data_IF_233699006500
#
_entry.id   IF_233699006500
#
_cell.length_a   1.000
_cell.length_b   1.000
_cell.length_c   1.000
_cell.angle_alpha   90.00
_cell.angle_beta   90.00
_cell.angle_gamma   90.00
#
_symmetry.space_group_name_H-M   'P 1'
#
loop_
_entity.id
_entity.type
_entity.pdbx_description
1 polymer ?
#
# COMPACT_ATOMS: atom_id res chain seq x y z
N UNK A 1 -10.50 32.41 6.55
CA UNK A 1 -9.56 31.60 5.36
C UNK A 1 -8.87 30.99 5.96
N UNK A 2 -8.87 29.65 6.21
CA UNK A 2 -8.08 28.61 7.15
C UNK A 2 -6.50 28.72 6.03
N UNK A 3 -5.40 28.99 6.65
CA UNK A 3 -4.49 28.83 5.65
C UNK A 3 -3.66 27.97 5.95
N UNK A 4 -3.89 26.83 5.70
CA UNK A 4 -3.30 25.31 5.77
C UNK A 4 -1.41 25.79 5.24
N UNK A 5 -0.54 26.19 6.26
CA UNK A 5 0.69 26.04 5.99
C UNK A 5 1.31 25.14 5.48
N UNK A 6 1.64 25.12 3.99
CA UNK A 6 2.29 23.04 4.31
C UNK A 6 3.32 23.11 5.08
N UNK A 7 2.91 22.55 6.23
CA UNK A 7 3.81 21.20 7.16
C UNK A 7 4.30 20.56 6.32
N UNK A 8 6.01 20.50 6.80
CA UNK A 8 6.94 19.15 6.54
C UNK A 8 7.07 18.30 7.27
N UNK A 9 5.93 17.43 6.59
CA UNK A 9 5.60 16.10 7.06
C UNK A 9 6.80 15.28 6.22
N UNK A 10 7.77 15.20 5.59
CA UNK A 10 8.47 14.39 4.79
C UNK A 10 7.55 14.36 3.34
N UNK A 11 8.38 13.10 2.35
CA UNK A 11 7.80 13.07 1.13
C UNK A 11 6.66 11.75 1.43
N UNK A 12 5.64 12.21 0.73
CA UNK A 12 4.35 11.89 0.46
C UNK A 12 4.67 10.01 0.06
N UNK A 13 4.57 9.18 0.94
CA UNK A 13 5.25 7.77 1.20
C UNK A 13 4.06 7.54 -0.17
N UNK A 14 4.65 6.48 -1.06
CA UNK A 14 3.96 6.15 -2.27
C UNK A 14 3.50 4.95 -1.60
N UNK A 15 2.24 4.09 -1.72
CA UNK A 15 2.12 2.93 -1.92
C UNK A 15 1.06 2.24 -2.74
N UNK A 16 1.57 1.14 -3.53
CA UNK A 16 1.36 0.63 -4.80
C UNK A 16 -0.88 0.22 -4.51
N UNK A 17 -1.62 1.03 -5.72
CA UNK A 17 -2.47 0.41 -5.65
C UNK A 17 -3.28 -0.63 -6.07
N UNK A 18 -3.80 -1.47 -5.45
CA UNK A 18 -4.45 -2.55 -5.62
C UNK A 18 -4.84 -2.83 -7.11
N UNK A 19 -5.51 -1.76 -7.52
CA UNK A 19 -6.55 -1.86 -8.87
C UNK A 19 -5.73 -1.95 -9.85
N UNK A 20 -4.08 -1.70 -9.78
CA UNK A 20 -3.18 -2.03 -10.80
C UNK A 20 -3.25 -3.13 -12.19
N UNK A 21 -3.44 -4.28 -10.63
CA UNK A 21 -3.76 -5.91 -11.25
C UNK A 21 -4.66 -5.73 -12.36
N UNK A 22 -5.90 -5.00 -12.48
CA UNK A 22 -6.80 -5.41 -13.41
C UNK A 22 -6.74 -4.35 -14.19
N UNK A 23 -5.52 -3.39 -14.04
CA UNK A 23 -5.35 -2.94 -15.64
C UNK A 23 -4.60 -3.61 -16.57
N UNK A 24 -4.95 -3.66 -18.04
CA UNK A 24 -4.33 -4.22 -19.01
C UNK A 24 -3.17 -3.84 -19.29
N UNK A 25 -2.18 -5.46 -19.70
CA UNK A 25 -0.70 -4.92 -19.53
C UNK A 25 -0.26 -4.79 -17.99
N UNK A 26 -0.69 -4.65 -16.93
CA UNK A 26 0.18 -4.40 -15.82
C UNK A 26 1.09 -5.63 -15.62
N UNK A 27 0.60 -6.95 -15.79
CA UNK A 27 1.77 -8.19 -15.49
C UNK A 27 2.88 -7.84 -16.82
N UNK A 28 2.40 -7.57 -17.47
CA UNK A 28 3.82 -7.83 -18.73
C UNK A 28 4.67 -6.64 -18.34
N UNK A 29 4.52 -5.24 -18.11
CA UNK A 29 5.22 -4.27 -18.07
C UNK A 29 5.77 -4.62 -16.78
N UNK A 30 5.14 -5.13 -15.87
CA UNK A 30 6.27 -5.44 -14.34
C UNK A 30 7.03 -6.57 -15.00
N UNK A 31 6.81 -7.67 -15.47
CA UNK A 31 7.28 -8.54 -15.59
C UNK A 31 8.98 -7.97 -16.61
N UNK A 32 8.49 -7.14 -17.43
CA UNK A 32 9.58 -6.47 -18.65
C UNK A 32 10.13 -5.63 -17.78
N UNK A 33 9.87 -5.34 -16.85
CA UNK A 33 10.78 -4.21 -15.94
C UNK A 33 11.03 -4.86 -15.06
N UNK A 34 10.75 -5.53 -14.50
CA UNK A 34 11.72 -6.64 -13.66
C UNK A 34 13.06 -7.58 -13.99
N UNK A 35 12.90 -8.09 -15.53
CA UNK A 35 13.57 -8.70 -16.57
C UNK A 35 14.95 -7.75 -16.93
N UNK A 36 14.33 -6.29 -17.04
CA UNK A 36 15.65 -5.27 -17.45
C UNK A 36 16.55 -4.69 -16.17
N UNK A 37 15.91 -4.99 -15.46
CA UNK A 37 16.67 -4.50 -14.04
C UNK A 37 17.74 -5.63 -13.76
N UNK A 38 19.21 -5.25 -14.00
CA UNK A 38 20.26 -5.52 -13.52
C UNK A 38 20.76 -5.12 -12.91
N UNK A 39 21.10 -5.63 -11.16
CA UNK A 39 21.96 -5.10 -9.89
C UNK A 39 22.94 -6.66 -9.67
N UNK A 40 23.99 -6.14 -9.30
CA UNK A 40 25.08 -7.24 -8.63
C UNK A 40 24.99 -6.66 -7.45
N UNK A 41 25.65 -8.17 -6.45
CA UNK A 41 25.50 -7.76 -5.11
C UNK A 41 24.89 -9.27 -4.52
N UNK A 42 24.93 -8.77 -2.85
CA UNK A 42 23.90 -10.22 -2.23
C UNK A 42 22.83 -9.87 -2.34
N UNK A 43 21.78 -11.43 -2.09
CA UNK A 43 20.63 -10.94 -2.34
C UNK A 43 19.46 -9.87 -1.89
N UNK A 44 19.97 -9.67 -0.72
CA UNK A 44 19.11 -8.73 -0.16
C UNK A 44 18.99 -7.43 -0.71
N UNK A 45 20.73 -6.79 -0.98
CA UNK A 45 20.95 -5.79 -2.09
C UNK A 45 20.27 -5.69 -3.40
N UNK A 46 19.77 -6.88 -4.18
CA UNK A 46 19.28 -7.43 -5.07
C UNK A 46 18.08 -6.89 -4.92
N UNK A 47 17.37 -7.57 -4.00
CA UNK A 47 15.91 -7.48 -3.70
C UNK A 47 15.55 -5.63 -3.54
N UNK A 48 16.28 -4.91 -2.52
CA UNK A 48 15.78 -4.24 -2.29
C UNK A 48 16.35 -2.90 -3.50
N UNK A 49 16.88 -3.03 -4.02
CA UNK A 49 17.26 -2.09 -5.41
C UNK A 49 16.07 -2.33 -6.77
N UNK A 50 15.64 -3.86 -6.31
CA UNK A 50 15.14 -4.07 -7.65
C UNK A 50 13.59 -3.26 -7.11
N UNK A 51 13.31 -3.80 -5.64
CA UNK A 51 12.01 -2.99 -5.83
C UNK A 51 11.95 -1.13 -5.79
N UNK A 52 13.19 -0.49 -5.49
CA UNK A 52 13.05 0.68 -5.60
C UNK A 52 13.00 1.01 -6.92
N UNK A 53 13.44 0.66 -7.58
CA UNK A 53 13.02 0.84 -9.34
C UNK A 53 11.90 0.34 -9.51
N UNK A 54 11.41 -0.63 -9.11
CA UNK A 54 10.15 -0.91 -10.36
C UNK A 54 9.30 -0.27 -9.24
N UNK A 55 9.30 0.53 -8.26
CA UNK A 55 8.43 1.67 -7.36
C UNK A 55 8.39 2.65 -8.05
N UNK A 56 9.71 3.18 -9.01
CA UNK A 56 9.74 4.26 -9.70
C UNK A 56 8.60 4.05 -11.20
N UNK A 57 9.02 2.98 -11.59
CA UNK A 57 8.50 2.99 -12.69
C UNK A 57 7.14 2.53 -12.87
N UNK A 58 6.74 1.76 -12.27
CA UNK A 58 5.11 1.84 -11.21
C UNK A 58 4.43 3.42 -10.98
N UNK A 59 5.44 4.33 -10.53
CA UNK A 59 4.74 5.42 -10.35
C UNK A 59 4.79 5.96 -11.72
N UNK A 60 5.34 6.00 -12.41
CA UNK A 60 5.16 6.34 -13.97
C UNK A 60 4.14 5.70 -14.37
N UNK A 61 3.95 4.26 -14.35
CA UNK A 61 2.44 3.67 -14.81
C UNK A 61 1.41 4.60 -14.80
N UNK A 62 1.47 4.47 -13.41
CA UNK A 62 -0.03 5.29 -12.57
C UNK A 62 0.18 6.65 -13.23
N UNK A 63 1.00 7.65 -13.94
CA UNK A 63 0.57 8.68 -14.58
C UNK A 63 -0.40 8.51 -15.89
N UNK A 64 0.28 7.58 -16.62
CA UNK A 64 -0.48 6.91 -18.06
C UNK A 64 -1.16 6.36 -17.73
N UNK A 65 -2.04 5.83 -17.14
CA UNK A 65 -2.77 4.61 -16.69
C UNK A 65 -4.18 5.05 -16.40
N UNK A 66 -4.11 5.81 -14.80
CA UNK A 66 -4.59 5.66 -13.67
C UNK A 66 -4.81 6.95 -12.74
N UNK A 67 -3.84 7.95 -13.55
CA UNK A 67 -4.20 9.27 -12.56
C UNK A 67 -4.95 10.16 -12.85
N UNK A 68 -5.50 10.02 -14.23
CA UNK A 68 -6.64 10.58 -14.87
C UNK A 68 -7.74 9.95 -14.81
N UNK A 69 -8.13 9.03 -14.32
CA UNK A 69 -9.39 7.94 -14.34
C UNK A 69 -10.73 8.74 -14.15
N UNK A 70 -10.42 9.87 -13.72
CA UNK A 70 -11.63 10.34 -13.23
C UNK A 70 -12.39 11.41 -14.49
N UNK A 71 -11.45 12.29 -15.00
CA UNK A 71 -11.07 12.90 -16.50
C UNK A 71 -11.76 11.69 -17.40
N UNK A 72 -11.49 10.52 -17.50
CA UNK A 72 -11.70 9.64 -18.67
C UNK A 72 -13.28 9.11 -17.93
N UNK A 73 -13.35 9.15 -17.22
CA UNK A 73 -14.57 8.62 -16.69
C UNK A 73 -15.97 9.69 -16.68
N UNK A 74 -15.37 10.70 -16.84
CA UNK A 74 -16.03 12.12 -17.32
C UNK A 74 -16.57 11.98 -18.52
N UNK A 75 -15.31 11.95 -19.69
CA UNK A 75 -15.49 12.36 -21.14
C UNK A 75 -16.35 10.92 -21.33
N UNK A 76 -15.98 9.79 -20.92
CA UNK A 76 -16.82 8.21 -21.36
C UNK A 76 -18.23 8.54 -21.26
N UNK A 77 -18.96 8.91 -20.11
CA UNK A 77 -20.27 9.47 -19.38
C UNK A 77 -21.03 10.18 -20.44
N UNK A 78 -19.94 11.45 -20.83
CA UNK A 78 -20.20 12.47 -22.26
C UNK A 78 -20.56 11.55 -23.58
N UNK A 79 -19.89 10.77 -23.76
CA UNK A 79 -20.23 10.22 -24.60
C UNK A 79 -21.10 9.08 -25.10
N UNK A 80 -21.46 8.53 -24.00
CA UNK A 80 -22.63 7.65 -23.39
C UNK A 80 -23.93 8.29 -23.45
N UNK A 81 -23.93 9.97 -23.11
CA UNK A 81 -25.12 10.51 -22.87
C UNK A 81 -25.65 11.23 -24.70
N UNK A 82 -24.32 11.32 -25.63
CA UNK A 82 -24.65 11.76 -26.89
C UNK A 82 -24.88 10.41 -27.41
N UNK A 83 -24.19 9.46 -27.15
CA UNK A 83 -24.71 8.09 -28.04
C UNK A 83 -26.80 8.26 -27.91
N UNK A 84 -26.54 8.17 -26.39
CA UNK A 84 -28.16 7.90 -26.03
C UNK A 84 -29.11 9.45 -26.31
N UNK A 85 -28.65 10.35 -26.86
CA UNK A 85 -29.23 11.39 -27.57
C UNK A 85 -29.57 11.03 -28.98
N UNK A 86 -28.28 10.08 -29.63
CA UNK A 86 -28.82 10.47 -31.09
C UNK A 86 -29.68 9.35 -31.32
N UNK A 87 -29.53 8.36 -30.35
CA UNK A 87 -30.87 7.12 -30.73
C UNK A 87 -32.06 7.45 -29.86
N UNK A 88 -32.80 8.70 -29.47
CA UNK A 88 -33.55 9.31 -29.43
C UNK A 88 -34.12 9.85 -31.15
N UNK A 89 -33.35 10.37 -31.81
CA UNK A 89 -33.51 10.93 -33.30
C UNK A 89 -33.34 10.19 -34.24
N UNK A 90 -32.95 8.95 -34.89
CA UNK A 90 -32.33 7.91 -35.18
C UNK A 90 -32.06 6.20 -35.01
N UNK A 91 -33.13 5.53 -35.62
CA UNK A 91 -32.72 4.31 -35.01
C UNK A 91 -31.51 3.78 -35.01
N UNK A 92 -30.88 3.39 -34.04
CA UNK A 92 -29.49 2.67 -34.28
C UNK A 92 -29.41 1.83 -35.19
N UNK A 93 -27.81 1.61 -35.82
CA UNK A 93 -28.08 0.44 -36.31
C UNK A 93 -26.96 -0.44 -35.72
N UNK A 94 -26.50 -2.02 -36.12
CA UNK A 94 -25.73 -2.55 -35.27
C UNK A 94 -24.39 -2.01 -35.10
N UNK A 95 -23.66 -0.96 -35.45
CA UNK A 95 -22.44 -0.84 -35.45
C UNK A 95 -22.63 0.11 -33.86
N UNK A 96 -23.47 1.35 -33.81
CA UNK A 96 -24.12 1.97 -32.70
C UNK A 96 -24.34 1.07 -31.58
N UNK A 97 -25.19 0.12 -31.65
CA UNK A 97 -25.38 -0.69 -30.87
C UNK A 97 -24.15 -1.22 -29.96
N UNK A 98 -23.40 -1.59 -31.01
CA UNK A 98 -22.10 -1.94 -30.36
C UNK A 98 -20.98 -1.33 -29.66
N UNK A 99 -20.90 0.41 -30.05
CA UNK A 99 -19.97 1.11 -29.98
C UNK A 99 -20.46 1.57 -28.25
N UNK A 100 -21.79 1.56 -28.41
CA UNK A 100 -22.41 1.80 -26.58
C UNK A 100 -22.03 0.91 -26.11
N UNK A 101 -22.35 -0.41 -26.48
CA UNK A 101 -21.77 -1.81 -25.20
C UNK A 101 -20.86 -1.34 -24.70
N UNK A 102 -19.94 -1.18 -26.04
CA UNK A 102 -18.02 -0.95 -25.25
C UNK A 102 -18.01 0.42 -24.46
N UNK A 103 -18.70 1.35 -24.45
CA UNK A 103 -18.67 2.41 -24.30
C UNK A 103 -19.20 2.52 -22.43
N UNK A 104 -20.65 1.42 -22.41
CA UNK A 104 -20.66 1.41 -20.79
C UNK A 104 -19.85 0.06 -20.36
N UNK A 105 -19.45 -1.09 -20.98
CA UNK A 105 -18.19 -1.71 -20.66
C UNK A 105 -16.77 -1.14 -19.98
N UNK A 106 -16.65 -0.13 -20.84
CA UNK A 106 -15.48 0.61 -20.23
C UNK A 106 -15.35 1.50 -19.59
N UNK A 107 -16.90 2.12 -19.16
CA UNK A 107 -17.22 2.96 -18.08
C UNK A 107 -17.23 2.09 -16.75
N UNK A 108 -18.09 0.90 -16.81
CA UNK A 108 -17.78 0.11 -15.83
C UNK A 108 -16.13 -0.59 -15.18
N UNK A 109 -15.47 -0.68 -16.34
CA UNK A 109 -14.70 -1.11 -15.83
C UNK A 109 -13.95 -0.05 -14.76
N UNK A 110 -13.80 1.53 -15.15
CA UNK A 110 -13.28 2.50 -14.73
C UNK A 110 -13.79 2.47 -13.92
N UNK A 111 -15.27 2.86 -13.40
CA UNK A 111 -15.99 3.22 -12.39
C UNK A 111 -15.53 1.65 -11.13
N UNK A 112 -15.23 0.88 -11.69
CA UNK A 112 -14.49 -0.44 -10.31
C UNK A 112 -13.74 0.22 -9.77
N UNK A 113 -12.27 0.83 -10.96
CA UNK A 113 -11.03 0.99 -10.21
C UNK A 113 -10.91 2.41 -9.85
N UNK A 114 -11.76 3.17 -10.09
CA UNK A 114 -12.09 4.23 -8.95
C UNK A 114 -12.72 3.72 -7.97
N UNK A 115 -13.62 2.93 -7.50
CA UNK A 115 -14.09 2.56 -6.24
C UNK A 115 -12.92 2.14 -5.33
N UNK A 116 -12.23 0.80 -6.01
CA UNK A 116 -10.78 0.73 -5.33
C UNK A 116 -9.82 1.27 -5.10
N UNK A 117 -9.79 2.76 -5.86
CA UNK A 117 -8.96 3.12 -5.17
C UNK A 117 -9.12 4.52 -4.31
N UNK A 118 -11.04 4.67 -4.00
CA UNK A 118 -11.24 5.23 -3.09
C UNK A 118 -11.35 4.26 -1.77
N UNK A 119 -11.48 3.22 -2.10
CA UNK A 119 -11.63 2.23 -0.81
C UNK A 119 -10.41 2.25 -0.11
N UNK A 120 -9.10 2.21 -0.59
CA UNK A 120 -7.81 2.04 -0.77
C UNK A 120 -7.74 3.33 -0.18
N UNK A 121 -8.06 4.14 0.23
CA UNK A 121 -7.52 6.20 0.12
C UNK A 121 -8.59 5.88 1.46
N UNK A 122 -10.10 5.36 1.82
CA UNK A 122 -10.90 5.60 2.89
C UNK A 122 -10.29 4.45 3.90
N UNK A 123 -9.63 3.42 4.03
CA UNK A 123 -8.69 2.30 4.53
C UNK A 123 -7.78 3.02 5.11
N UNK A 124 -7.20 4.01 4.61
CA UNK A 124 -5.87 4.56 5.01
C UNK A 124 -6.25 5.32 5.88
N UNK A 125 -7.11 6.72 5.31
CA UNK A 125 -7.99 7.77 6.53
C UNK A 125 -8.31 7.00 7.08
N UNK A 126 -8.67 5.94 7.74
CA UNK A 126 -9.70 5.24 8.91
C UNK A 126 -7.94 4.35 9.70
N UNK A 127 -7.33 4.04 8.82
CA UNK A 127 -6.16 3.68 10.20
C UNK A 127 -5.21 4.84 10.25
N UNK A 128 -5.04 6.03 9.83
CA UNK A 128 -4.70 7.63 10.12
C UNK A 128 -5.41 7.98 10.89
N UNK A 129 -7.11 7.57 11.06
CA UNK A 129 -7.87 8.61 12.44
C UNK A 129 -8.55 7.62 13.26
N UNK A 130 -8.01 6.45 13.20
CA UNK A 130 -7.85 5.58 14.31
C UNK A 130 -6.62 5.54 15.28
N UNK A 131 -5.52 5.23 14.59
CA UNK A 131 -4.53 5.59 15.51
C UNK A 131 -4.24 6.80 15.91
N UNK A 132 -4.81 7.96 15.53
CA UNK A 132 -5.42 9.05 16.55
C UNK A 132 -5.80 8.97 17.90
N UNK A 133 -6.17 7.35 18.24
CA UNK A 133 -5.64 6.95 19.58
C UNK A 133 -4.42 6.81 20.23
N UNK A 134 -3.18 6.64 19.36
CA UNK A 134 -2.05 6.68 20.13
C UNK A 134 -1.44 8.48 20.58
N UNK A 135 -2.12 8.98 19.61
CA UNK A 135 -2.02 10.53 19.74
C UNK A 135 -2.62 10.77 20.84
N UNK A 136 -3.90 10.47 21.14
CA UNK A 136 -4.78 10.68 22.38
C UNK A 136 -3.61 9.87 23.45
N UNK A 137 -3.23 8.97 23.42
CA UNK A 137 -2.29 7.83 24.64
C UNK A 137 -0.54 8.96 25.15
N UNK A 138 -0.61 9.62 23.76
CA UNK A 138 0.50 10.65 24.23
C UNK A 138 0.25 12.11 25.07
N UNK A 139 -1.12 12.17 24.64
CA UNK A 139 -2.29 13.18 25.43
C UNK A 139 -2.55 12.98 26.77
N UNK A 140 -1.92 12.20 27.48
CA UNK A 140 -1.98 11.73 29.01
C UNK A 140 -1.05 13.46 29.51
N UNK A 141 -0.17 14.19 28.94
CA UNK A 141 0.59 15.55 29.44
C UNK A 141 0.14 16.47 28.42
N UNK A 142 -0.76 16.79 28.53
CA UNK A 142 -1.00 18.17 27.61
C UNK A 142 -0.41 19.16 26.87
N UNK A 143 0.42 18.92 26.09
CA UNK A 143 1.37 19.74 25.13
C UNK A 143 0.85 19.90 23.76
N UNK A 144 0.32 21.07 23.65
CA UNK A 144 -0.31 21.95 22.45
C UNK A 144 0.93 22.08 21.86
N UNK A 145 1.40 21.26 21.09
CA UNK A 145 2.62 21.37 20.09
C UNK A 145 2.03 21.66 18.75
N UNK A 146 2.31 22.91 18.17
CA UNK A 146 1.61 23.71 16.56
C UNK A 146 2.67 23.19 15.63
N UNK A 147 3.90 23.30 16.05
CA UNK A 147 4.82 23.33 15.05
C UNK A 147 5.34 21.53 14.78
N UNK A 148 5.40 21.46 13.58
CA UNK A 148 5.60 20.07 13.04
C UNK A 148 7.07 19.36 13.36
N UNK A 149 7.96 20.36 13.62
CA UNK A 149 9.32 20.11 14.36
C UNK A 149 9.31 19.48 15.36
N UNK A 150 8.59 20.48 16.92
CA UNK A 150 8.30 19.73 17.86
C UNK A 150 7.85 18.72 18.21
N UNK A 151 6.72 18.08 17.19
CA UNK A 151 5.73 17.14 17.66
C UNK A 151 6.56 15.58 16.88
N UNK A 152 7.70 15.75 15.97
CA UNK A 152 8.34 15.19 15.84
C UNK A 152 9.74 14.73 16.83
N UNK A 153 10.13 15.88 17.89
CA UNK A 153 11.05 16.01 19.01
C UNK A 153 10.31 15.39 19.65
N UNK A 154 9.36 15.60 20.44
CA UNK A 154 8.19 14.95 21.17
C UNK A 154 7.98 13.14 20.57
N UNK A 155 7.64 13.01 19.47
CA UNK A 155 7.35 11.47 19.75
C UNK A 155 8.52 11.14 19.65
N UNK A 156 9.75 11.47 19.24
CA UNK A 156 10.72 10.74 19.16
C UNK A 156 11.41 10.55 20.64
N UNK A 157 11.11 11.41 21.79
CA UNK A 157 11.88 11.47 23.08
C UNK A 157 10.72 10.76 23.31
N UNK A 158 9.35 10.65 23.51
CA UNK A 158 8.69 9.73 24.54
C UNK A 158 8.65 8.56 23.86
N UNK A 159 9.04 8.04 22.72
CA UNK A 159 9.06 6.49 21.97
C UNK A 159 10.60 6.22 22.68
N UNK A 160 11.38 6.96 22.48
CA UNK A 160 13.21 6.91 22.94
C UNK A 160 12.75 6.85 24.96
N UNK A 161 11.59 7.28 25.49
CA UNK A 161 11.62 6.86 26.90
C UNK A 161 11.07 6.06 27.19
N UNK A 162 9.54 5.41 26.60
CA UNK A 162 9.42 4.09 26.50
C UNK A 162 10.20 2.82 25.77
N UNK A 163 11.04 3.01 25.11
CA UNK A 163 11.59 1.97 24.58
C UNK A 163 12.91 1.88 25.08
N UNK A 164 13.22 2.75 25.97
CA UNK A 164 14.42 2.80 27.37
C UNK A 164 14.41 1.74 28.02
N UNK A 165 15.27 0.64 27.63
CA UNK A 165 15.19 -0.13 28.90
C UNK A 165 15.53 0.64 30.26
N UNK A 166 14.88 0.82 31.03
CA UNK A 166 14.78 0.92 32.12
C UNK A 166 14.58 -0.41 33.17
N UNK A 167 16.17 -0.11 33.85
CA UNK A 167 16.37 -1.34 34.49
C UNK A 167 15.51 -0.87 35.65
N UNK A 168 14.16 -0.83 35.70
CA UNK A 168 13.67 -1.25 36.72
C UNK A 168 13.30 -2.70 37.33
N UNK A 169 14.03 -2.35 38.40
CA UNK A 169 14.31 -4.21 38.95
C UNK A 169 13.19 -4.36 38.69
N UNK A 170 13.16 -5.75 37.77
CA UNK A 170 11.77 -6.02 36.98
C UNK A 170 11.21 -7.05 38.35
N UNK A 171 9.98 -7.33 38.34
CA UNK A 171 9.28 -7.85 39.29
C UNK A 171 10.38 -9.20 39.72
N UNK A 172 11.07 -9.37 40.80
CA UNK A 172 12.29 -10.33 41.43
C UNK A 172 11.59 -11.70 41.03
N UNK A 173 11.58 -12.40 40.01
CA UNK A 173 10.71 -13.75 39.73
C UNK A 173 11.61 -14.53 40.32
N UNK A 174 12.02 -14.49 41.48
CA UNK A 174 12.87 -15.63 42.36
C UNK A 174 12.63 -17.04 43.07
N UNK A 175 10.86 -17.15 42.33
CA UNK A 175 10.17 -17.93 42.89
C UNK A 175 9.20 -18.64 42.02
N UNK A 176 9.48 -18.37 40.97
CA UNK A 176 8.29 -18.89 39.54
C UNK A 176 9.09 -20.53 38.77
N UNK A 177 8.94 -20.75 38.70
CA UNK A 177 9.53 -22.30 38.23
C UNK A 177 8.14 -21.65 36.56
N UNK A 178 9.51 -20.93 35.63
CA UNK A 178 8.74 -20.72 34.66
C UNK A 178 9.08 -22.48 33.71
N UNK A 179 7.73 -23.09 32.57
CA UNK A 179 7.89 -23.62 31.56
C UNK A 179 9.05 -23.10 30.85
N UNK A 180 9.80 -24.47 31.39
CA UNK A 180 11.08 -24.56 30.14
C UNK A 180 11.19 -25.07 29.08
N UNK A 181 11.72 -24.35 27.92
CA UNK A 181 11.48 -25.08 26.56
C UNK A 181 12.34 -26.41 26.88
N UNK A 182 11.51 -27.88 26.22
CA UNK A 182 12.64 -28.78 26.14
C UNK A 182 14.13 -28.60 25.31
N UNK A 183 14.64 -29.18 25.50
CA UNK A 183 15.93 -29.54 24.57
C UNK A 183 15.34 -29.06 23.11
N UNK A 184 14.22 -30.35 22.68
CA UNK A 184 13.77 -30.34 21.25
C UNK A 184 13.57 -29.09 20.45
N UNK A 185 12.82 -28.08 21.75
CA UNK A 185 11.96 -27.09 21.20
C UNK A 185 12.86 -25.96 21.07
N UNK A 186 14.28 -26.06 22.05
CA UNK A 186 15.06 -25.27 22.31
C UNK A 186 15.85 -25.14 20.73
N UNK A 187 16.25 -26.28 20.40
CA UNK A 187 16.71 -26.74 18.94
C UNK A 187 15.91 -25.78 17.62
N UNK A 188 14.70 -26.57 17.96
CA UNK A 188 13.75 -25.81 16.64
C UNK A 188 13.62 -24.10 16.66
N UNK A 189 13.69 -23.40 17.84
CA UNK A 189 13.88 -21.83 18.09
C UNK A 189 14.79 -21.40 17.39
N UNK A 190 16.16 -22.75 17.30
CA UNK A 190 17.32 -21.55 17.19
C UNK A 190 17.83 -22.08 15.73
N UNK A 191 17.12 -22.69 15.14
CA UNK A 191 17.15 -23.41 13.93
C UNK A 191 16.77 -22.42 12.99
N UNK A 192 17.84 -22.39 11.82
CA UNK A 192 17.85 -21.64 10.51
C UNK A 192 16.38 -21.83 9.98
N UNK A 193 15.44 -20.38 9.80
CA UNK A 193 14.49 -20.90 8.53
C UNK A 193 14.32 -21.37 7.46
N UNK A 194 14.20 -22.59 6.88
CA UNK A 194 13.83 -22.76 5.75
C UNK A 194 13.25 -22.48 4.39
N UNK A 195 13.27 -22.40 3.03
CA UNK A 195 12.61 -21.57 1.98
C UNK A 195 11.46 -21.70 1.82
N UNK A 196 11.39 -23.00 2.53
CA UNK A 196 9.79 -23.55 2.45
C UNK A 196 9.00 -22.97 3.81
N UNK A 197 9.45 -22.55 4.85
CA UNK A 197 8.93 -22.20 5.87
C UNK A 197 8.33 -20.66 5.45
N UNK A 198 9.79 -19.77 5.29
CA UNK A 198 9.81 -18.65 4.12
C UNK A 198 8.85 -18.37 3.24
N UNK A 199 8.41 -19.14 2.20
CA UNK A 199 7.09 -19.10 1.45
C UNK A 199 6.24 -19.59 2.38
N UNK A 200 5.98 -20.67 2.88
CA UNK A 200 4.60 -20.79 3.43
C UNK A 200 4.21 -19.25 4.15
N UNK A 201 5.10 -18.58 4.87
CA UNK A 201 4.51 -17.69 5.86
C UNK A 201 3.73 -16.46 4.86
N UNK A 202 4.92 -16.15 3.76
CA UNK A 202 4.89 -15.14 3.08
C UNK A 202 3.56 -15.53 2.08
N UNK A 203 3.05 -17.03 1.83
CA UNK A 203 1.84 -16.56 0.76
C UNK A 203 0.53 -17.24 2.11
N UNK A 204 0.67 -17.56 3.41
CA UNK A 204 -0.22 -17.41 4.59
C UNK A 204 -0.85 -16.10 4.93
N UNK A 205 0.41 -14.78 4.75
CA UNK A 205 -0.29 -13.62 4.97
C UNK A 205 -1.25 -13.03 4.07
N UNK A 206 -2.45 -12.02 4.37
CA UNK A 206 -3.26 -11.55 3.55
C UNK A 206 -2.54 -10.27 2.79
N UNK A 207 -2.73 -10.59 1.92
CA UNK A 207 -1.86 -9.49 0.34
C UNK A 207 -2.47 -8.35 0.85
N UNK A 208 -3.40 -8.14 0.96
CA UNK A 208 -4.06 -6.99 2.06
C UNK A 208 -3.29 -6.03 2.54
N UNK A 209 -2.15 -6.48 3.68
CA UNK A 209 -1.93 -6.08 4.67
C UNK A 209 -1.20 -4.68 3.78
N UNK A 210 -1.12 -3.48 5.20
CA UNK A 210 -0.40 -2.45 4.92
C UNK A 210 1.21 -2.46 4.17
N UNK A 211 1.53 -2.38 3.26
CA UNK A 211 2.79 -2.26 2.78
C UNK A 211 3.82 -1.51 3.79
N UNK A 212 4.95 -1.83 3.33
CA UNK A 212 6.21 -1.32 4.46
C UNK A 212 6.40 -0.07 3.70
N UNK A 213 7.35 0.53 4.54
CA UNK A 213 8.08 1.80 4.33
C UNK A 213 8.31 1.74 2.86
N UNK A 214 8.48 0.69 2.14
CA UNK A 214 8.64 0.81 0.92
C UNK A 214 7.77 0.54 0.11
N UNK A 215 6.36 0.52 0.61
CA UNK A 215 4.92 0.84 -0.24
C UNK A 215 4.44 -0.32 -1.11
N UNK A 216 5.26 -1.20 -0.97
CA UNK A 216 4.74 -2.59 -1.62
C UNK A 216 4.39 -3.60 -1.28
N UNK A 217 3.26 -4.13 -1.14
CA UNK A 217 2.13 -4.89 -0.79
C UNK A 217 2.80 -6.67 -1.14
N UNK A 218 2.62 -7.24 0.16
CA UNK A 218 2.61 -8.68 0.17
C UNK A 218 2.24 -9.18 -1.13
N UNK A 219 0.97 -8.92 -1.70
CA UNK A 219 0.01 -9.24 -2.69
C UNK A 219 1.14 -8.99 -3.93
N UNK A 220 1.81 -7.79 -4.06
CA UNK A 220 3.24 -7.91 -5.20
C UNK A 220 3.98 -8.93 -4.89
N UNK A 221 4.57 -9.23 -4.17
CA UNK A 221 5.56 -10.23 -3.79
C UNK A 221 5.14 -11.79 -4.31
N UNK A 222 3.90 -12.02 -3.90
CA UNK A 222 3.00 -13.03 -4.09
C UNK A 222 3.02 -13.36 -5.39
N UNK A 223 2.77 -12.22 -6.59
CA UNK A 223 2.22 -12.24 -7.66
C UNK A 223 3.72 -12.46 -9.02
N UNK A 224 5.04 -11.49 -8.40
CA UNK A 224 6.11 -11.63 -9.24
C UNK A 224 7.20 -12.01 -8.52
N UNK A 225 7.44 -12.46 -7.27
CA UNK A 225 8.37 -13.10 -6.26
C UNK A 225 8.75 -14.77 -6.68
N UNK A 226 8.44 -14.96 -7.95
CA UNK A 226 8.40 -16.35 -8.19
C UNK A 226 9.23 -16.22 -9.99
N UNK A 227 10.25 -15.68 -9.52
CA UNK A 227 11.30 -15.65 -10.72
C UNK A 227 12.24 -16.12 -11.21
#
# INVERSE_FOLDING_TARGET
>A
MLINKASDWGPKPFKMLRCWKEIEGYHAFVRNKLKEIQVEGWGGYILKEKLKRIKKDLMEWHKFHSSNLGERIQNTKEKLNSLDMKFQEIVPNENDIEERLEVIASLHKMSELESSIMWQKARLKWMKEGDANVIHCIDKERVLLEEVKDIKEEIFSHFQNQYRWRIQTGPRMDNQVFKQVSEEEGELLIKNFSEEEIKKVVWDCDSEKSPGPDGISLGFIKIFGKS
#
